data_IF_811617158027
#
_entry.id   IF_811617158027
#
_cell.length_a   1.000
_cell.length_b   1.000
_cell.length_c   1.000
_cell.angle_alpha   90.00
_cell.angle_beta   90.00
_cell.angle_gamma   90.00
#
_symmetry.space_group_name_H-M   'P 1'
#
loop_
_entity.id
_entity.type
_entity.pdbx_description
1 polymer ?
#
# COMPACT_ATOMS: atom_id res chain seq x y z
N UNK A 1 70.52 3.09 18.86
CA UNK A 1 69.37 2.90 19.74
C UNK A 1 69.08 1.61 19.67
N UNK A 2 68.90 0.90 20.72
CA UNK A 2 68.31 -0.49 20.39
C UNK A 2 66.72 -0.20 19.93
N UNK A 3 65.81 -1.06 19.17
CA UNK A 3 64.54 -0.97 18.70
C UNK A 3 64.37 -1.48 20.14
N UNK A 4 62.45 -0.75 20.19
CA UNK A 4 61.32 -0.89 21.14
C UNK A 4 61.23 -2.41 21.64
N UNK A 5 61.00 -3.58 20.52
CA UNK A 5 61.24 -5.37 20.40
C UNK A 5 62.56 -5.39 21.55
N UNK A 6 63.75 -4.90 21.69
CA UNK A 6 64.80 -5.99 22.02
C UNK A 6 65.11 -4.90 23.41
N UNK A 7 64.62 -3.68 23.62
CA UNK A 7 64.19 -3.06 25.11
C UNK A 7 63.25 -4.12 25.68
N UNK A 8 62.05 -4.42 25.20
CA UNK A 8 61.15 -4.83 25.77
C UNK A 8 61.84 -6.38 26.47
N UNK A 9 62.81 -6.79 25.31
CA UNK A 9 63.46 -8.36 25.88
C UNK A 9 64.63 -8.83 26.76
N UNK A 10 64.82 -7.51 27.31
CA UNK A 10 65.92 -7.11 28.52
C UNK A 10 65.55 -8.14 29.52
N UNK A 11 66.34 -8.52 30.13
CA UNK A 11 66.17 -8.99 31.36
C UNK A 11 65.28 -8.39 32.32
N UNK A 12 65.85 -7.16 32.42
CA UNK A 12 65.33 -6.12 33.49
C UNK A 12 63.42 -6.01 33.35
N UNK A 13 63.36 -5.68 31.79
CA UNK A 13 62.29 -6.06 31.35
C UNK A 13 61.38 -6.90 31.88
N UNK A 14 61.77 -7.96 31.32
CA UNK A 14 60.89 -9.67 31.37
C UNK A 14 60.71 -9.85 33.07
N UNK A 15 61.94 -8.76 33.73
CA UNK A 15 61.72 -9.08 35.35
C UNK A 15 60.82 -8.06 35.60
N UNK A 16 60.80 -7.11 35.26
CA UNK A 16 59.88 -6.04 35.70
C UNK A 16 58.04 -6.65 35.22
N UNK A 17 58.16 -7.06 33.95
CA UNK A 17 56.81 -7.62 33.82
C UNK A 17 56.58 -8.94 34.51
N UNK A 18 57.39 -9.90 35.02
CA UNK A 18 57.33 -10.75 36.06
C UNK A 18 56.53 -10.41 36.90
N UNK A 19 57.37 -9.25 37.37
CA UNK A 19 56.91 -8.89 39.14
C UNK A 19 55.57 -8.30 38.89
N UNK A 20 55.62 -7.23 37.80
CA UNK A 20 54.17 -6.79 37.60
C UNK A 20 52.78 -8.00 37.67
N UNK A 21 53.04 -9.11 37.11
CA UNK A 21 52.24 -10.27 36.52
C UNK A 21 51.75 -10.44 38.01
N UNK A 22 52.57 -10.92 39.03
CA UNK A 22 52.72 -11.62 40.16
C UNK A 22 52.26 -10.49 41.20
N UNK A 23 52.03 -9.56 41.19
CA UNK A 23 51.07 -8.10 42.02
C UNK A 23 50.09 -8.13 41.56
N UNK A 24 49.91 -8.46 40.01
CA UNK A 24 48.37 -7.89 39.88
C UNK A 24 47.47 -9.76 39.35
N UNK A 25 47.91 -10.68 39.86
CA UNK A 25 47.53 -11.86 39.92
C UNK A 25 47.92 -12.54 38.41
N UNK A 26 48.25 -12.69 37.51
CA UNK A 26 48.78 -13.20 36.49
C UNK A 26 46.99 -12.93 35.03
N UNK A 27 47.73 -12.56 33.98
CA UNK A 27 47.04 -12.82 33.16
C UNK A 27 46.45 -14.15 32.94
N UNK A 28 44.99 -14.26 33.75
CA UNK A 28 44.32 -15.39 33.57
C UNK A 28 44.06 -15.63 32.16
N UNK A 29 44.27 -16.87 31.41
CA UNK A 29 43.79 -16.99 30.03
C UNK A 29 42.47 -17.46 30.45
N UNK A 30 41.35 -16.95 29.94
CA UNK A 30 39.89 -17.61 29.18
C UNK A 30 39.54 -19.21 29.18
N UNK A 31 39.19 -19.37 30.46
CA UNK A 31 38.78 -21.11 29.84
C UNK A 31 38.06 -21.83 28.38
N UNK A 32 38.26 -22.60 28.07
CA UNK A 32 37.54 -22.92 26.40
C UNK A 32 35.98 -22.87 26.92
N UNK A 33 35.42 -24.23 28.24
CA UNK A 33 34.34 -23.82 28.27
C UNK A 33 34.15 -22.98 30.22
N UNK A 34 32.85 -22.46 29.50
CA UNK A 34 32.44 -21.08 30.32
C UNK A 34 31.89 -21.96 31.60
N UNK A 35 31.47 -23.19 31.68
CA UNK A 35 30.99 -24.15 32.66
C UNK A 35 32.59 -24.56 33.94
N UNK A 36 33.16 -24.33 33.30
CA UNK A 36 34.80 -24.53 34.24
C UNK A 36 34.56 -23.10 35.32
N UNK A 37 34.38 -22.32 35.26
CA UNK A 37 34.22 -21.04 35.63
C UNK A 37 33.44 -21.15 37.01
N UNK A 38 33.73 -20.98 38.29
CA UNK A 38 32.69 -20.73 39.35
C UNK A 38 32.36 -19.53 39.94
N UNK A 39 33.34 -18.44 39.30
CA UNK A 39 33.34 -17.01 40.08
C UNK A 39 32.63 -16.09 39.13
N UNK A 40 31.10 -15.41 39.95
CA UNK A 40 30.83 -14.20 38.93
C UNK A 40 31.60 -13.33 38.40
N UNK A 41 32.78 -12.69 39.37
CA UNK A 41 33.69 -11.60 38.77
C UNK A 41 34.85 -12.48 37.59
N UNK A 42 34.96 -13.31 37.52
CA UNK A 42 35.86 -13.71 36.75
C UNK A 42 34.89 -14.13 35.25
N UNK A 43 33.61 -14.93 35.68
CA UNK A 43 33.44 -14.46 34.28
C UNK A 43 32.66 -13.67 33.82
N UNK A 44 32.23 -12.49 34.68
CA UNK A 44 32.21 -10.77 34.14
C UNK A 44 33.58 -10.48 33.40
N UNK A 45 34.33 -10.65 33.82
CA UNK A 45 35.52 -10.20 33.04
C UNK A 45 35.87 -10.54 31.53
N UNK A 46 35.74 -12.18 31.75
CA UNK A 46 35.66 -12.92 30.44
C UNK A 46 34.95 -12.11 29.27
N UNK A 47 33.81 -11.88 29.61
CA UNK A 47 32.65 -11.20 28.98
C UNK A 47 32.94 -10.44 28.51
N UNK A 48 33.24 -9.25 29.18
CA UNK A 48 33.97 -8.01 28.76
C UNK A 48 35.94 -8.10 28.02
N UNK A 49 36.33 -8.90 27.93
CA UNK A 49 37.33 -9.64 27.23
C UNK A 49 37.02 -9.93 26.13
N UNK A 50 35.90 -10.42 25.94
CA UNK A 50 35.31 -10.99 24.26
C UNK A 50 34.48 -9.67 23.81
N UNK A 51 33.74 -8.74 24.36
CA UNK A 51 33.48 -7.66 23.98
C UNK A 51 34.47 -6.80 23.13
N UNK A 52 35.74 -6.82 24.04
CA UNK A 52 36.57 -5.77 23.57
C UNK A 52 37.82 -6.91 22.15
N UNK A 53 37.15 -8.16 22.30
CA UNK A 53 37.94 -8.82 20.99
C UNK A 53 36.57 -8.41 20.05
N UNK A 54 35.71 -8.79 20.30
CA UNK A 54 34.64 -8.41 19.18
C UNK A 54 34.41 -6.43 18.54
N UNK A 55 34.69 -5.92 19.32
CA UNK A 55 35.39 -4.66 18.63
C UNK A 55 36.15 -4.06 17.79
N UNK A 56 37.53 -4.57 18.13
CA UNK A 56 38.45 -4.88 17.38
C UNK A 56 38.26 -5.60 16.06
N UNK A 57 37.65 -7.00 15.41
CA UNK A 57 37.54 -7.22 14.69
C UNK A 57 36.37 -6.45 13.88
N UNK A 58 35.38 -6.18 14.47
CA UNK A 58 34.95 -5.02 14.21
C UNK A 58 35.33 -3.93 13.55
N UNK A 59 36.27 -3.34 13.96
CA UNK A 59 36.91 -2.33 13.61
C UNK A 59 37.62 -2.47 12.16
N UNK A 60 38.13 -3.68 12.32
CA UNK A 60 38.93 -4.39 10.90
C UNK A 60 37.71 -4.48 9.63
N UNK A 61 36.77 -4.93 10.27
CA UNK A 61 35.53 -5.54 9.21
C UNK A 61 35.17 -4.49 8.76
N UNK A 62 34.82 -3.37 9.05
CA UNK A 62 34.48 -1.80 8.70
C UNK A 62 35.34 -1.94 7.46
N UNK A 63 36.52 -1.88 7.35
CA UNK A 63 37.76 -1.73 6.47
C UNK A 63 37.41 -2.84 5.08
N UNK A 64 36.24 -2.06 4.16
CA UNK A 64 36.38 -2.45 2.63
C UNK A 64 37.12 -2.74 1.77
N UNK A 65 38.28 -2.90 2.06
CA UNK A 65 39.90 -2.37 1.54
C UNK A 65 40.38 -3.67 1.79
N UNK A 66 39.73 -4.83 3.19
CA UNK A 66 40.62 -5.98 3.13
C UNK A 66 39.50 -7.04 2.03
N UNK A 67 40.42 -7.58 1.47
CA UNK A 67 40.02 -8.92 0.42
C UNK A 67 38.89 -9.64 1.06
N UNK A 68 38.23 -10.24 0.45
CA UNK A 68 36.73 -10.82 0.60
C UNK A 68 37.21 -11.90 1.58
N UNK A 69 37.99 -12.52 1.25
CA UNK A 69 38.65 -14.08 2.36
C UNK A 69 38.44 -13.41 3.35
N UNK A 70 39.32 -12.46 3.51
CA UNK A 70 39.78 -11.88 5.05
C UNK A 70 38.15 -11.43 6.02
N UNK A 71 37.23 -10.85 5.22
CA UNK A 71 35.92 -10.16 5.52
C UNK A 71 34.92 -11.56 5.79
N UNK A 72 35.05 -12.62 5.12
CA UNK A 72 34.43 -13.58 5.81
C UNK A 72 35.20 -14.13 6.78
N UNK A 73 36.41 -14.58 6.91
CA UNK A 73 37.13 -14.91 8.14
C UNK A 73 36.62 -14.16 8.74
N UNK A 74 36.93 -13.27 9.23
CA UNK A 74 36.38 -12.03 10.42
C UNK A 74 35.16 -12.09 10.47
N UNK A 75 33.75 -12.46 9.75
CA UNK A 75 32.93 -12.31 9.82
C UNK A 75 32.45 -13.38 10.85
N UNK A 76 32.99 -14.79 10.93
CA UNK A 76 32.93 -16.19 11.56
C UNK A 76 33.45 -15.80 12.34
N UNK A 77 34.72 -15.44 12.73
CA UNK A 77 35.37 -14.93 14.07
C UNK A 77 34.20 -14.08 15.20
N UNK A 78 33.74 -13.02 14.59
CA UNK A 78 32.96 -12.40 15.37
C UNK A 78 31.83 -13.24 15.94
N UNK A 79 30.96 -13.97 14.53
CA UNK A 79 29.98 -15.12 14.87
C UNK A 79 30.43 -15.41 16.04
N UNK A 80 31.61 -16.53 16.00
CA UNK A 80 31.85 -17.37 17.37
C UNK A 80 31.85 -16.72 18.58
N UNK A 81 32.72 -15.31 18.50
CA UNK A 81 32.72 -14.31 19.71
C UNK A 81 31.52 -14.31 20.44
N UNK A 82 30.32 -14.27 19.29
CA UNK A 82 29.18 -13.86 19.65
C UNK A 82 28.25 -15.44 20.73
N UNK A 83 28.74 -15.94 19.85
CA UNK A 83 28.08 -17.31 20.35
C UNK A 83 29.09 -17.54 21.98
N UNK A 84 30.07 -17.74 21.99
CA UNK A 84 30.87 -17.25 23.46
C UNK A 84 30.54 -16.30 23.83
N UNK A 85 30.04 -15.25 23.90
CA UNK A 85 29.65 -14.09 24.70
C UNK A 85 28.47 -14.47 25.17
N UNK A 86 27.28 -15.25 24.49
CA UNK A 86 26.43 -15.87 24.74
C UNK A 86 26.22 -16.75 26.03
N UNK A 87 27.60 -17.69 25.70
CA UNK A 87 27.93 -18.89 26.76
C UNK A 87 28.30 -18.05 27.87
N UNK A 88 28.94 -17.31 27.82
CA UNK A 88 29.59 -16.85 29.02
C UNK A 88 28.46 -16.20 30.17
N UNK A 89 27.52 -15.35 28.84
CA UNK A 89 26.27 -14.87 29.47
C UNK A 89 25.14 -15.49 30.64
N UNK A 90 24.72 -16.55 29.59
CA UNK A 90 24.31 -18.07 30.42
C UNK A 90 25.21 -18.36 31.70
N UNK A 91 26.25 -18.26 31.76
CA UNK A 91 26.93 -19.04 33.06
C UNK A 91 26.76 -18.00 33.99
N UNK A 92 27.42 -16.42 33.40
CA UNK A 92 27.04 -15.17 34.59
C UNK A 92 25.23 -15.72 35.40
N UNK A 93 24.06 -15.69 35.03
CA UNK A 93 22.68 -16.35 35.01
C UNK A 93 23.12 -17.07 36.20
N UNK A 94 23.70 -18.07 35.80
CA UNK A 94 23.60 -19.64 36.23
C UNK A 94 24.22 -19.30 37.92
N UNK A 95 25.21 -18.91 37.91
CA UNK A 95 25.80 -18.31 38.92
C UNK A 95 25.25 -17.09 39.99
N UNK A 96 24.04 -17.16 39.51
CA UNK A 96 23.11 -15.64 40.27
C UNK A 96 23.82 -14.36 40.13
N UNK A 97 24.46 -14.32 39.14
CA UNK A 97 24.99 -13.07 38.54
C UNK A 97 24.08 -12.16 37.14
N UNK A 98 24.20 -10.74 36.81
CA UNK A 98 23.24 -9.92 36.35
C UNK A 98 22.80 -10.81 35.16
N UNK A 99 21.70 -10.32 34.66
CA UNK A 99 21.20 -10.32 33.36
C UNK A 99 21.48 -9.68 32.87
N UNK A 100 22.57 -10.10 31.53
CA UNK A 100 23.06 -9.45 30.27
C UNK A 100 21.97 -9.56 29.16
N UNK A 101 21.32 -10.82 28.86
CA UNK A 101 20.56 -11.24 27.69
C UNK A 101 19.21 -10.03 27.09
N UNK A 102 18.92 -9.15 28.51
CA UNK A 102 18.22 -8.19 28.19
C UNK A 102 18.42 -6.92 27.85
N UNK A 103 19.90 -6.44 28.26
CA UNK A 103 20.09 -5.24 27.97
C UNK A 103 20.32 -4.71 26.60
N UNK A 104 19.69 -3.70 26.49
CA UNK A 104 19.65 -3.39 25.04
C UNK A 104 21.07 -3.46 24.04
N UNK A 105 21.28 -4.84 23.14
CA UNK A 105 22.62 -5.07 22.83
C UNK A 105 23.40 -3.61 21.68
N UNK A 106 23.72 -2.64 21.75
CA UNK A 106 24.01 -1.62 21.50
C UNK A 106 25.15 -2.41 20.11
N UNK A 107 25.90 -4.03 20.01
CA UNK A 107 26.16 -4.20 18.82
C UNK A 107 25.35 -4.99 17.95
N UNK A 108 23.97 -4.90 18.13
CA UNK A 108 22.89 -5.48 16.66
C UNK A 108 22.88 -4.61 15.82
N UNK A 109 22.89 -2.88 16.14
CA UNK A 109 22.65 -2.04 14.93
C UNK A 109 23.16 -2.32 13.81
N UNK A 110 24.71 -2.71 13.74
CA UNK A 110 25.47 -3.03 12.52
C UNK A 110 25.63 -4.82 12.16
N UNK A 111 24.62 -5.56 12.62
CA UNK A 111 24.49 -6.96 12.29
C UNK A 111 23.43 -7.15 12.32
N UNK A 112 23.43 -7.46 10.58
CA UNK A 112 22.18 -7.80 9.43
C UNK A 112 22.10 -9.45 9.88
N UNK A 113 20.89 -10.25 9.42
CA UNK A 113 20.49 -11.23 9.89
C UNK A 113 19.85 -11.09 8.29
N UNK A 114 20.49 -12.33 7.85
CA UNK A 114 19.59 -12.68 6.75
C UNK A 114 18.75 -13.66 6.58
N UNK A 115 17.17 -12.84 6.02
CA UNK A 115 15.99 -13.53 6.08
C UNK A 115 15.49 -14.30 6.22
N UNK A 116 14.99 -15.52 6.89
CA UNK A 116 15.01 -16.83 7.04
C UNK A 116 16.22 -17.71 7.61
N UNK A 117 17.40 -17.11 7.69
CA UNK A 117 18.63 -18.32 8.65
C UNK A 117 18.76 -17.15 9.72
N UNK A 118 18.40 -18.06 11.29
CA UNK A 118 18.60 -17.26 12.43
C UNK A 118 20.08 -17.39 12.84
N UNK A 119 20.56 -16.81 13.46
CA UNK A 119 21.78 -16.95 14.25
C UNK A 119 23.30 -16.67 13.67
N UNK A 120 23.34 -16.72 12.04
CA UNK A 120 24.71 -16.12 11.69
C UNK A 120 24.40 -14.29 11.36
N UNK A 121 25.16 -14.05 11.78
CA UNK A 121 25.38 -12.09 11.50
C UNK A 121 26.33 -11.73 10.20
N UNK A 122 26.17 -10.89 9.26
CA UNK A 122 26.97 -10.15 8.68
C UNK A 122 27.11 -8.86 9.15
N UNK A 123 28.74 -8.32 8.90
CA UNK A 123 28.59 -6.88 10.09
C UNK A 123 29.17 -6.36 8.90
N UNK A 124 29.56 -4.89 9.39
CA UNK A 124 30.40 -4.06 8.06
C UNK A 124 30.13 -4.28 6.89
N UNK A 125 31.83 -4.36 6.32
CA UNK A 125 32.00 -4.44 4.85
C UNK A 125 31.75 -6.04 4.10
N UNK A 126 31.30 -7.09 5.74
CA UNK A 126 31.02 -8.07 5.14
C UNK A 126 29.65 -8.80 4.62
N UNK A 127 29.23 -7.48 4.53
CA UNK A 127 26.89 -7.74 4.28
C UNK A 127 27.36 -7.07 2.64
N UNK A 128 28.26 -6.71 2.20
CA UNK A 128 28.78 -5.89 0.99
C UNK A 128 29.45 -7.02 -0.40
N UNK A 129 29.79 -8.31 0.47
CA UNK A 129 30.39 -9.32 -0.20
C UNK A 129 29.49 -9.90 -1.43
N UNK A 130 29.91 -10.02 -2.53
CA UNK A 130 29.44 -11.64 -3.46
C UNK A 130 28.63 -12.28 -2.95
N UNK A 131 27.42 -12.49 -3.36
CA UNK A 131 26.40 -13.68 -2.61
C UNK A 131 25.26 -13.42 -1.60
N UNK A 132 26.16 -12.45 -0.70
CA UNK A 132 25.53 -11.97 0.87
C UNK A 132 24.86 -10.95 0.25
N UNK A 133 24.94 -9.86 -0.25
CA UNK A 133 24.47 -8.98 -0.78
C UNK A 133 23.37 -9.10 -1.15
N UNK A 134 23.06 -10.15 -2.25
CA UNK A 134 21.99 -10.19 -2.86
C UNK A 134 20.90 -11.18 -1.79
N UNK A 135 21.06 -11.35 -0.82
CA UNK A 135 20.52 -11.97 0.27
C UNK A 135 19.85 -10.70 1.06
N UNK A 136 20.44 -9.70 0.75
CA UNK A 136 20.13 -8.57 2.16
C UNK A 136 19.75 -7.55 1.10
N UNK A 137 19.59 -7.26 -0.06
CA UNK A 137 19.07 -6.40 -1.56
C UNK A 137 17.49 -7.11 -1.03
N UNK A 138 16.59 -6.47 -0.83
CA UNK A 138 15.25 -6.96 -0.62
C UNK A 138 14.88 -6.55 -2.29
N UNK A 139 14.16 -7.73 -2.97
CA UNK A 139 13.23 -7.43 -4.18
C UNK A 139 12.98 -5.99 -3.60
N UNK A 140 12.69 -5.36 -5.35
CA UNK A 140 12.12 -3.98 -5.24
C UNK A 140 11.10 -4.27 -4.47
N UNK A 141 10.19 -3.87 -3.49
CA UNK A 141 8.71 -3.93 -2.65
C UNK A 141 7.57 -3.94 -4.26
N UNK A 142 7.17 -5.22 -4.34
CA UNK A 142 6.09 -5.07 -5.66
C UNK A 142 5.22 -3.96 -5.53
N UNK A 143 4.98 -3.34 -6.85
CA UNK A 143 4.37 -1.91 -6.54
C UNK A 143 3.07 -1.86 -5.65
N UNK A 144 2.71 -1.24 -5.36
CA UNK A 144 1.81 -0.65 -4.07
C UNK A 144 -0.09 -1.22 -4.96
N UNK A 145 -0.40 -1.83 -4.56
CA UNK A 145 -1.77 -2.64 -5.19
C UNK A 145 -2.53 -1.22 -5.39
N UNK A 146 -3.29 -1.24 -6.24
CA UNK A 146 -3.80 -0.11 -6.68
C UNK A 146 -5.16 0.32 -5.41
N UNK A 147 -5.09 1.53 -5.05
CA UNK A 147 -6.03 1.95 -3.78
C UNK A 147 -7.26 1.71 -4.37
N UNK A 148 -8.51 1.56 -3.72
CA UNK A 148 -9.83 1.62 -3.85
C UNK A 148 -10.47 3.07 -4.62
N UNK A 149 -9.58 3.93 -4.41
CA UNK A 149 -10.22 5.43 -5.18
C UNK A 149 -9.58 5.02 -6.77
N UNK A 150 -8.71 4.40 -7.15
CA UNK A 150 -7.70 4.82 -7.93
C UNK A 150 -8.44 3.44 -9.08
N UNK A 151 -8.79 2.43 -8.22
CA UNK A 151 -9.98 1.43 -8.93
C UNK A 151 -11.06 2.23 -9.29
N UNK A 152 -11.26 3.19 -8.43
CA UNK A 152 -13.28 3.71 -8.94
C UNK A 152 -13.38 4.81 -9.90
N UNK A 153 -11.78 5.18 -10.06
CA UNK A 153 -11.70 6.48 -11.19
C UNK A 153 -11.48 6.22 -12.25
N UNK A 154 -12.05 4.73 -13.23
CA UNK A 154 -12.29 4.41 -14.22
C UNK A 154 -13.54 3.62 -14.12
N UNK A 155 -14.14 4.06 -13.23
CA UNK A 155 -15.61 3.39 -12.79
C UNK A 155 -16.66 4.15 -13.42
N UNK A 156 -16.70 4.36 -15.19
CA UNK A 156 -17.82 5.09 -15.52
C UNK A 156 -19.45 4.68 -15.60
N UNK A 157 -20.15 5.99 -14.94
CA UNK A 157 -21.46 5.26 -15.44
C UNK A 157 -22.05 4.39 -16.69
N UNK A 158 -21.70 4.36 -17.49
CA UNK A 158 -21.60 2.62 -18.47
C UNK A 158 -21.09 1.65 -17.72
N UNK A 159 -19.94 1.34 -16.47
CA UNK A 159 -20.04 0.47 -15.36
C UNK A 159 -21.72 -0.01 -14.66
N UNK A 160 -22.33 1.40 -14.27
CA UNK A 160 -23.60 1.06 -13.73
C UNK A 160 -24.78 0.97 -14.93
N UNK A 161 -24.26 0.45 -15.92
CA UNK A 161 -25.54 0.34 -17.05
C UNK A 161 -26.40 1.76 -17.10
N UNK A 162 -25.93 3.10 -16.61
CA UNK A 162 -26.96 4.34 -16.69
C UNK A 162 -27.41 4.88 -18.08
N UNK A 163 -26.15 4.04 -18.85
CA UNK A 163 -26.79 4.28 -20.55
C UNK A 163 -27.03 2.59 -21.56
N UNK A 164 -27.75 1.79 -20.47
CA UNK A 164 -28.14 0.97 -21.18
C UNK A 164 -29.84 0.65 -22.00
N UNK A 165 -30.21 1.85 -21.50
CA UNK A 165 -31.33 2.12 -22.04
C UNK A 165 -31.27 2.89 -23.22
N UNK A 166 -30.28 3.86 -23.60
CA UNK A 166 -29.99 4.37 -24.76
C UNK A 166 -29.85 4.20 -26.07
N UNK A 167 -29.35 2.32 -25.82
CA UNK A 167 -28.66 1.43 -26.67
C UNK A 167 -30.09 1.43 -27.47
N UNK A 168 -31.17 1.69 -27.67
CA UNK A 168 -32.79 1.89 -28.37
C UNK A 168 -33.41 -0.11 -28.35
N UNK A 169 -32.49 -1.16 -27.63
CA UNK A 169 -32.61 -2.06 -28.18
C UNK A 169 -34.16 -2.60 -27.19
N UNK A 170 -34.28 -1.77 -26.24
CA UNK A 170 -35.62 -2.11 -25.47
C UNK A 170 -36.92 -1.74 -25.82
N UNK A 171 -36.66 -1.09 -26.54
CA UNK A 171 -38.00 -0.07 -27.07
C UNK A 171 -38.69 -1.04 -28.07
N UNK A 172 -38.13 -1.86 -28.99
CA UNK A 172 -38.62 -2.67 -30.17
C UNK A 172 -39.03 -3.94 -29.45
N UNK A 173 -38.27 -4.56 -28.34
CA UNK A 173 -38.67 -5.60 -27.63
C UNK A 173 -40.02 -5.44 -27.02
N UNK A 174 -40.06 -4.47 -25.96
CA UNK A 174 -41.34 -4.10 -25.14
C UNK A 174 -42.29 -3.82 -26.34
N UNK A 175 -42.63 -3.41 -27.37
CA UNK A 175 -43.64 -3.15 -28.33
C UNK A 175 -43.92 -4.20 -28.95
N UNK A 176 -42.98 -5.24 -29.15
CA UNK A 176 -43.65 -6.79 -29.62
C UNK A 176 -44.40 -7.38 -28.41
N UNK A 177 -43.75 -7.37 -26.65
CA UNK A 177 -44.67 -7.53 -25.87
C UNK A 177 -46.03 -7.18 -25.85
N UNK A 178 -46.16 -6.03 -25.76
CA UNK A 178 -47.30 -5.29 -25.88
C UNK A 178 -48.21 -5.42 -26.63
N UNK A 179 -47.72 -6.25 -27.69
CA UNK A 179 -48.75 -6.57 -29.29
C UNK A 179 -49.27 -7.72 -28.49
N UNK A 180 -48.18 -8.71 -27.86
CA UNK A 180 -48.96 -10.21 -27.40
C UNK A 180 -49.41 -9.91 -26.56
N UNK A 181 -49.38 -9.60 -25.32
CA UNK A 181 -50.07 -9.03 -24.38
C UNK A 181 -51.81 -8.53 -24.69
N UNK A 182 -51.53 -7.02 -24.94
CA UNK A 182 -52.82 -6.63 -25.93
C UNK A 182 -53.69 -8.18 -26.67
N UNK A 183 -53.01 -8.91 -27.36
CA UNK A 183 -53.99 -10.19 -27.94
C UNK A 183 -54.33 -11.41 -27.39
N UNK A 184 -53.47 -11.00 -26.17
CA UNK A 184 -53.92 -11.95 -24.90
C UNK A 184 -55.05 -11.70 -24.36
N UNK A 185 -54.97 -10.08 -23.75
CA UNK A 185 -56.15 -9.72 -23.37
C UNK A 185 -57.66 -9.81 -24.00
N UNK A 186 -57.02 -9.53 -25.62
CA UNK A 186 -58.01 -9.33 -26.18
C UNK A 186 -59.06 -10.65 -26.97
N UNK A 187 -58.05 -11.45 -26.46
CA UNK A 187 -58.57 -13.04 -26.78
C UNK A 187 -59.40 -13.50 -25.36
N UNK A 188 -58.92 -13.02 -24.07
CA UNK A 188 -60.18 -13.73 -22.51
C UNK A 188 -60.99 -13.10 -23.15
N UNK A 189 -60.66 -11.37 -23.78
CA UNK A 189 -62.17 -10.61 -23.51
C UNK A 189 -63.34 -11.47 -24.52
N UNK A 190 -62.73 -11.70 -25.39
CA UNK A 190 -63.69 -12.00 -26.51
C UNK A 190 -64.26 -13.54 -25.88
N UNK A 191 -63.63 -14.56 -25.28
CA UNK A 191 -63.85 -15.92 -24.83
C UNK A 191 -64.92 -15.66 -23.75
N UNK A 192 -64.59 -14.71 -22.90
CA UNK A 192 -65.81 -13.90 -21.78
C UNK A 192 -67.26 -13.34 -22.63
N UNK A 193 -66.73 -12.80 -23.89
CA UNK A 193 -67.96 -12.23 -24.11
C UNK A 193 -68.85 -13.08 -24.66
N UNK A 194 -68.44 -14.43 -25.32
CA UNK A 194 -69.06 -15.39 -26.11
C UNK A 194 -69.28 -16.69 -24.87
N UNK A 195 -68.76 -16.46 -23.76
CA UNK A 195 -69.62 -17.26 -22.27
C UNK A 195 -70.43 -16.94 -21.95
N UNK A 196 -70.99 -15.49 -22.47
CA UNK A 196 -71.66 -14.80 -21.82
C UNK A 196 -71.77 -14.58 -20.13
N UNK A 197 -70.31 -14.66 -20.04
CA UNK A 197 -70.38 -13.91 -18.70
C UNK A 197 -69.67 -12.34 -18.51
N UNK A 198 -70.50 -11.81 -19.51
CA UNK A 198 -70.63 -10.22 -19.64
C UNK A 198 -71.80 -9.73 -19.04
N UNK A 199 -71.92 -9.76 -18.48
CA UNK A 199 -73.25 -8.79 -17.45
C UNK A 199 -73.79 -7.54 -18.17
N UNK A 200 -74.58 -7.64 -18.94
CA UNK A 200 -74.40 -6.20 -19.81
C UNK A 200 -76.12 -5.78 -18.80
N UNK A 201 -75.66 -4.71 -18.11
CA UNK A 201 -76.96 -3.79 -17.82
C UNK A 201 -77.88 -3.62 -19.16
N UNK A 202 -79.24 -4.23 -19.11
CA UNK A 202 -80.23 -4.14 -20.24
C UNK A 202 -80.52 -2.63 -20.32
N UNK A 203 -80.33 -1.06 -19.34
CA UNK A 203 -80.82 -0.14 -19.84
C UNK A 203 -79.30 1.17 -19.82
N UNK A 204 -79.12 1.56 -20.96
CA UNK A 204 -78.58 2.47 -21.62
C UNK A 204 -77.57 1.78 -22.62
N UNK A 205 -78.10 2.20 -24.00
CA UNK A 205 -77.02 2.30 -25.20
C UNK A 205 -76.25 2.98 -25.30
N UNK A 206 -74.80 2.86 -24.33
CA UNK A 206 -73.97 4.01 -24.23
C UNK A 206 -73.14 4.23 -25.66
N UNK A 207 -73.98 5.17 -26.18
CA UNK A 207 -73.46 5.39 -27.85
C UNK A 207 -71.96 5.75 -27.66
N UNK A 208 -71.54 6.04 -26.74
CA UNK A 208 -69.57 6.09 -26.01
C UNK A 208 -68.86 4.90 -26.55
N UNK A 209 -69.48 4.20 -26.17
CA UNK A 209 -68.96 2.60 -26.40
C UNK A 209 -68.94 1.77 -28.08
N UNK A 210 -69.92 2.28 -28.80
CA UNK A 210 -70.02 1.84 -29.51
C UNK A 210 -69.44 2.88 -30.77
N UNK A 211 -69.09 3.69 -30.29
CA UNK A 211 -68.27 4.95 -31.22
C UNK A 211 -66.84 4.20 -30.78
N UNK A 212 -66.15 4.28 -29.92
CA UNK A 212 -65.28 3.77 -29.25
C UNK A 212 -64.73 2.24 -30.08
N UNK A 213 -65.77 1.66 -30.41
CA UNK A 213 -65.44 0.08 -30.57
C UNK A 213 -65.37 0.19 -32.16
N UNK A 214 -66.08 1.29 -32.73
CA UNK A 214 -66.16 0.92 -34.50
C UNK A 214 -65.30 1.99 -34.73
N UNK A 215 -64.49 2.97 -33.92
CA UNK A 215 -62.86 3.42 -34.41
C UNK A 215 -61.95 3.21 -33.61
N UNK A 216 -62.03 2.05 -33.33
CA UNK A 216 -60.72 0.87 -33.06
C UNK A 216 -60.77 -0.23 -34.13
N UNK A 217 -61.99 -0.80 -34.64
CA UNK A 217 -62.04 -1.83 -35.76
C UNK A 217 -61.79 -0.82 -37.02
N UNK A 218 -62.17 0.42 -37.33
CA UNK A 218 -61.54 1.09 -38.27
C UNK A 218 -60.21 1.56 -38.01
N UNK A 219 -59.42 1.12 -37.46
CA UNK A 219 -57.99 1.84 -36.80
C UNK A 219 -57.16 0.65 -36.86
N UNK A 220 -57.54 -0.53 -37.30
CA UNK A 220 -56.36 -1.59 -38.06
C UNK A 220 -55.77 -1.06 -39.37
N UNK A 221 -54.90 -0.54 -39.57
CA UNK A 221 -53.97 0.28 -40.49
C UNK A 221 -53.65 -1.42 -41.45
N UNK A 222 -53.86 -1.59 -42.46
CA UNK A 222 -53.43 -3.00 -42.62
C UNK A 222 -51.59 -2.16 -43.51
N UNK A 223 -50.82 -0.98 -43.74
CA UNK A 223 -49.58 -1.03 -43.39
C UNK A 223 -49.40 -0.12 -42.27
N UNK A 224 -47.96 -0.17 -41.55
CA UNK A 224 -47.48 0.09 -40.86
C UNK A 224 -46.81 2.04 -41.53
N UNK A 225 -48.10 2.72 -41.33
CA UNK A 225 -48.15 4.08 -41.28
C UNK A 225 -46.73 4.66 -40.07
N UNK A 226 -45.70 5.25 -40.34
CA UNK A 226 -44.68 5.91 -39.98
C UNK A 226 -45.24 7.16 -39.20
N UNK A 227 -46.32 7.13 -37.85
CA UNK A 227 -46.65 8.04 -37.54
C UNK A 227 -45.56 8.90 -36.99
N UNK A 228 -45.07 9.77 -37.50
CA UNK A 228 -44.14 11.04 -36.87
C UNK A 228 -44.94 11.72 -35.63
N UNK A 229 -44.98 11.11 -34.67
CA UNK A 229 -45.63 12.01 -33.32
C UNK A 229 -45.07 13.33 -33.37
N UNK A 230 -45.46 14.22 -33.67
CA UNK A 230 -45.48 15.39 -32.90
C UNK A 230 -45.42 15.42 -31.47
N UNK A 231 -44.65 14.97 -30.31
CA UNK A 231 -44.68 15.42 -29.42
C UNK A 231 -45.11 16.63 -28.65
N UNK A 232 -46.61 16.69 -29.27
CA UNK A 232 -47.73 17.74 -27.67
C UNK A 232 -47.79 17.64 -26.55
N UNK A 233 -47.07 16.69 -25.84
CA UNK A 233 -47.54 16.64 -24.45
C UNK A 233 -46.09 16.55 -23.95
N UNK A 234 -46.07 17.79 -23.61
CA UNK A 234 -44.62 17.75 -22.46
C UNK A 234 -44.67 17.36 -21.40
N UNK A 235 -44.14 15.92 -21.08
CA UNK A 235 -43.42 15.30 -20.02
C UNK A 235 -42.52 16.15 -19.69
N UNK A 236 -42.81 17.01 -19.02
CA UNK A 236 -41.44 17.61 -18.36
C UNK A 236 -40.27 16.60 -17.80
N UNK A 237 -39.96 16.03 -18.60
CA UNK A 237 -38.53 16.23 -18.12
C UNK A 237 -37.40 17.08 -17.92
N UNK A 238 -37.45 17.52 -16.51
CA UNK A 238 -36.46 18.81 -15.87
C UNK A 238 -35.26 18.04 -16.51
N UNK A 239 -35.21 17.99 -17.70
CA UNK A 239 -33.36 17.85 -18.34
C UNK A 239 -32.32 18.90 -17.73
N UNK A 240 -31.84 18.48 -16.67
CA UNK A 240 -31.29 19.41 -15.92
C UNK A 240 -29.47 19.16 -16.89
N UNK A 241 -29.68 20.29 -17.50
CA UNK A 241 -28.10 20.49 -18.34
C UNK A 241 -27.20 20.01 -17.73
N UNK A 242 -26.78 19.08 -17.56
CA UNK A 242 -24.85 18.46 -16.93
C UNK A 242 -24.03 18.92 -17.59
N UNK A 243 -23.62 20.16 -17.30
CA UNK A 243 -22.04 20.48 -17.91
C UNK A 243 -20.92 19.31 -18.27
N UNK A 244 -20.45 19.56 -19.23
CA UNK A 244 -19.50 18.60 -19.96
C UNK A 244 -18.30 18.57 -18.82
N UNK A 245 -17.60 17.25 -18.49
CA UNK A 245 -16.40 17.59 -17.78
C UNK A 245 -15.58 18.74 -18.17
N UNK A 246 -15.31 19.32 -18.91
CA UNK A 246 -14.22 20.27 -19.26
C UNK A 246 -15.00 21.35 -19.13
N UNK A 247 -16.10 22.01 -19.04
CA UNK A 247 -16.90 22.97 -18.29
C UNK A 247 -16.83 23.33 -17.02
N UNK A 248 -16.81 21.66 -15.99
CA UNK A 248 -16.72 21.86 -14.80
C UNK A 248 -15.29 22.14 -14.29
N UNK A 249 -14.38 21.77 -15.15
CA UNK A 249 -13.43 21.89 -14.65
C UNK A 249 -12.61 23.27 -15.02
N UNK A 250 -13.37 24.21 -16.21
CA UNK A 250 -13.18 25.68 -16.62
C UNK A 250 -13.69 25.97 -15.09
N UNK A 251 -15.33 25.93 -15.21
CA UNK A 251 -15.42 26.52 -13.88
C UNK A 251 -14.94 26.26 -12.21
N UNK A 252 -14.32 25.10 -12.30
CA UNK A 252 -13.42 24.72 -11.04
C UNK A 252 -12.47 25.70 -10.95
N UNK A 253 -11.60 26.15 -11.84
CA UNK A 253 -10.20 26.85 -11.90
C UNK A 253 -10.45 28.51 -12.11
N UNK A 254 -12.03 28.60 -12.75
CA UNK A 254 -11.96 29.87 -12.71
C UNK A 254 -12.33 30.58 -11.22
N UNK A 255 -13.35 29.63 -10.13
CA UNK A 255 -13.37 29.50 -9.01
C UNK A 255 -12.37 29.81 -7.94
N UNK A 256 -11.53 28.85 -8.14
CA UNK A 256 -10.24 28.91 -7.40
C UNK A 256 -9.60 30.45 -7.61
N UNK A 257 -9.47 30.56 -9.16
CA UNK A 257 -8.45 32.16 -9.53
C UNK A 257 -9.42 33.04 -9.03
N UNK A 258 -10.71 33.04 -8.48
CA UNK A 258 -11.39 34.23 -7.92
C UNK A 258 -11.14 34.03 -6.31
N UNK A 259 -10.95 33.14 -5.89
CA UNK A 259 -11.02 33.03 -4.52
C UNK A 259 -9.61 33.38 -4.18
N UNK A 260 -8.68 32.77 -4.90
CA UNK A 260 -7.15 33.58 -4.58
C UNK A 260 -7.05 34.93 -4.97
N UNK A 261 -7.86 35.74 -5.97
CA UNK A 261 -7.53 36.70 -6.29
C UNK A 261 -8.86 37.99 -4.78
N UNK A 262 -9.41 37.36 -4.23
CA UNK A 262 -9.87 38.05 -3.56
C UNK A 262 -9.23 37.99 -2.04
N UNK A 263 -8.22 36.46 -1.54
CA UNK A 263 -7.73 36.65 -0.34
C UNK A 263 -6.18 37.18 -0.75
N UNK A 264 -5.44 37.45 -1.74
CA UNK A 264 -4.24 37.89 -2.05
C UNK A 264 -4.21 38.95 -2.95
N UNK A 265 -4.91 39.62 -3.68
CA UNK A 265 -5.20 41.11 -4.12
C UNK A 265 -5.30 41.77 -3.12
N UNK A 266 -4.45 43.17 -3.09
CA UNK A 266 -4.69 44.65 -2.67
C UNK A 266 -6.01 45.00 -3.73
N UNK A 267 -6.54 45.93 -3.06
CA UNK A 267 -8.00 46.90 -4.12
C UNK A 267 -7.09 47.32 -5.00
N UNK A 268 -5.71 47.93 -5.02
CA UNK A 268 -5.12 48.60 -5.82
C UNK A 268 -4.96 47.74 -7.27
N UNK A 269 -4.69 46.45 -6.82
CA UNK A 269 -4.26 45.61 -7.95
C UNK A 269 -5.66 45.11 -8.77
N UNK A 270 -6.29 44.68 -8.03
CA UNK A 270 -8.05 44.45 -8.17
C UNK A 270 -8.58 45.23 -9.35
N UNK A 271 -8.60 46.71 -9.20
CA UNK A 271 -8.78 48.21 -9.97
C UNK A 271 -7.91 48.14 -11.31
N UNK A 272 -6.66 48.19 -11.12
CA UNK A 272 -6.13 47.82 -12.19
C UNK A 272 -6.16 46.53 -13.38
N UNK A 273 -6.35 45.70 -12.60
CA UNK A 273 -7.48 44.58 -13.51
C UNK A 273 -8.21 44.72 -14.19
N UNK A 274 -9.32 45.40 -13.28
CA UNK A 274 -10.93 45.52 -13.69
C UNK A 274 -10.16 46.64 -15.33
N UNK A 275 -9.90 47.93 -15.04
CA UNK A 275 -9.27 48.60 -15.93
C UNK A 275 -8.77 47.91 -17.01
N UNK A 276 -7.82 47.50 -17.36
CA UNK A 276 -7.18 46.44 -17.54
C UNK A 276 -8.21 45.61 -18.26
N UNK A 277 -8.95 44.73 -18.32
CA UNK A 277 -10.17 43.86 -18.80
C UNK A 277 -11.12 45.13 -20.10
N UNK A 278 -11.03 45.98 -19.26
CA UNK A 278 -12.37 47.15 -19.67
C UNK A 278 -11.61 47.77 -21.23
N UNK A 279 -10.10 47.99 -21.07
CA UNK A 279 -9.01 48.22 -21.99
C UNK A 279 -9.30 46.79 -23.13
N UNK A 280 -9.23 45.72 -22.69
CA UNK A 280 -9.18 44.58 -23.28
C UNK A 280 -10.19 44.15 -24.43
N UNK A 281 -11.56 44.82 -23.79
CA UNK A 281 -12.54 44.45 -24.14
C UNK A 281 -13.30 43.11 -24.44
N UNK A 282 -12.96 42.43 -22.91
CA UNK A 282 -13.01 41.20 -22.40
C UNK A 282 -13.87 41.72 -21.16
#
# INVERSE_FOLDING_TARGET
MARNAEKAMTALARWHKMKTEESRGGTERRPYLASLCSDVRKAERFRVEIIREISKKMENIQNAGLGEFRLRDLNDEINKLLREKRHWEYRIMELGGRDYRRAPLVMTEEGREVPGQYGYKYFGAARDLPGVKELFEKQPEAPPRKTRGELMQNVDAEYFGYRDEEDGVIVPLEQEEEKKATLKIVAEWKEKKEKGEFDRPEDEEDIYYKAALDAMEEAIPDEPEVMEVEDGSGRHLVTVDVPSQQEVEDAIVRRKKQELLEKYASETLMQQSAEARTLLGL
#
